data_IF_292272599323
#
_entry.id   IF_292272599323
#
_cell.length_a   1.000
_cell.length_b   1.000
_cell.length_c   1.000
_cell.angle_alpha   90.00
_cell.angle_beta   90.00
_cell.angle_gamma   90.00
#
_symmetry.space_group_name_H-M   'P 1'
#
loop_
_entity.id
_entity.type
_entity.pdbx_description
1 polymer ?
#
# COMPACT_ATOMS: atom_id res chain seq x y z
N UNK A 1 19.40 33.97 6.44
CA UNK A 1 19.71 32.66 5.33
C UNK A 1 18.51 31.57 4.98
N UNK A 2 18.03 31.78 6.65
CA UNK A 2 17.07 30.19 6.48
C UNK A 2 15.74 30.73 6.32
N UNK A 3 15.48 31.53 6.43
CA UNK A 3 13.94 31.85 6.03
C UNK A 3 13.70 31.94 4.57
N UNK A 4 14.70 32.98 3.84
CA UNK A 4 15.01 32.69 2.20
C UNK A 4 14.66 31.28 1.60
N UNK A 5 15.46 30.40 2.42
CA UNK A 5 15.72 28.62 1.75
C UNK A 5 14.06 28.55 2.61
N UNK A 6 13.45 28.78 3.13
CA UNK A 6 11.91 28.36 3.10
C UNK A 6 11.11 29.14 2.47
N UNK A 7 10.73 29.75 2.08
CA UNK A 7 10.62 30.57 0.77
C UNK A 7 10.50 30.19 -0.27
N UNK A 8 12.08 29.37 -0.93
CA UNK A 8 12.03 28.94 -2.08
C UNK A 8 11.41 27.52 -2.29
N UNK A 9 11.92 26.48 -0.77
CA UNK A 9 11.20 25.46 -1.01
C UNK A 9 9.56 25.23 -1.09
N UNK A 10 9.07 26.49 -0.40
CA UNK A 10 7.34 26.44 -0.32
C UNK A 10 7.44 26.75 -1.99
N UNK A 11 7.78 27.89 -2.20
CA UNK A 11 7.33 28.06 -3.74
C UNK A 11 7.64 26.89 -5.60
N UNK A 12 8.25 25.85 -4.76
CA UNK A 12 8.84 24.51 -5.18
C UNK A 12 7.85 23.29 -5.57
N UNK A 13 6.69 24.12 -4.33
CA UNK A 13 5.81 22.73 -4.44
C UNK A 13 4.37 22.76 -5.23
N UNK A 14 3.94 21.82 -5.72
CA UNK A 14 2.62 21.63 -6.52
C UNK A 14 1.66 21.95 -6.14
N UNK A 15 1.17 23.30 -6.45
CA UNK A 15 0.24 23.90 -5.49
C UNK A 15 -1.59 22.94 -6.42
N UNK A 16 -1.16 23.32 -7.37
CA UNK A 16 -2.19 22.43 -8.08
C UNK A 16 -2.44 21.53 -7.90
N UNK A 17 -1.79 20.21 -7.33
CA UNK A 17 -1.78 18.56 -6.84
C UNK A 17 -1.94 18.85 -5.26
N UNK A 18 -1.99 19.77 -4.39
CA UNK A 18 -2.22 19.84 -2.92
C UNK A 18 -3.45 20.23 -2.57
N UNK A 19 -4.28 21.39 -4.00
CA UNK A 19 -5.31 21.83 -3.88
C UNK A 19 -6.12 20.93 -4.26
N UNK A 20 -5.88 19.84 -5.57
CA UNK A 20 -6.95 18.61 -5.94
C UNK A 20 -6.92 17.65 -4.65
N UNK A 21 -5.89 17.54 -3.89
CA UNK A 21 -6.17 16.37 -2.99
C UNK A 21 -6.38 16.81 -1.45
N UNK A 22 -7.12 18.14 -1.34
CA UNK A 22 -7.63 18.86 -0.46
C UNK A 22 -9.48 19.17 -0.96
N UNK A 23 -9.33 19.35 -1.90
CA UNK A 23 -11.10 19.61 -2.55
C UNK A 23 -11.25 17.71 -2.83
N UNK A 24 -10.73 16.92 -3.48
CA UNK A 24 -11.51 15.43 -3.33
C UNK A 24 -11.24 14.86 -1.78
N UNK A 25 -10.42 15.35 -1.06
CA UNK A 25 -10.94 14.44 0.71
C UNK A 25 -12.26 15.25 1.25
N UNK A 26 -12.10 16.85 0.71
CA UNK A 26 -13.22 17.48 1.48
C UNK A 26 -14.86 17.44 1.12
N UNK A 27 -14.73 16.63 -0.32
CA UNK A 27 -15.84 16.46 -1.05
C UNK A 27 -16.15 14.56 -0.21
N UNK A 28 -15.04 14.24 -0.86
CA UNK A 28 -15.37 12.95 0.36
C UNK A 28 -15.98 13.04 1.85
N UNK A 29 -15.60 14.02 2.54
CA UNK A 29 -15.74 13.89 3.83
C UNK A 29 -17.65 14.53 3.41
N UNK A 30 -17.87 15.12 2.73
CA UNK A 30 -19.49 15.59 2.19
C UNK A 30 -19.79 13.97 2.12
N UNK A 31 -19.45 12.83 1.14
CA UNK A 31 -20.23 12.32 0.46
C UNK A 31 -20.46 10.95 1.76
N UNK A 32 -19.30 10.99 2.72
CA UNK A 32 -19.40 10.11 4.00
C UNK A 32 -21.08 10.35 4.50
N UNK A 33 -21.02 11.68 4.85
CA UNK A 33 -22.13 12.11 5.91
C UNK A 33 -22.97 11.87 4.90
N UNK A 34 -23.48 12.13 3.75
CA UNK A 34 -24.55 11.73 2.59
C UNK A 34 -25.00 9.84 2.99
N UNK A 35 -23.94 9.66 2.29
CA UNK A 35 -23.82 8.03 2.45
C UNK A 35 -24.86 7.43 3.76
N UNK A 36 -23.76 7.73 4.90
CA UNK A 36 -23.80 7.21 6.29
C UNK A 36 -25.13 7.56 7.48
N UNK A 37 -25.23 8.57 7.39
CA UNK A 37 -26.34 9.29 8.07
C UNK A 37 -27.36 8.35 8.26
N UNK A 38 -27.86 8.04 7.01
CA UNK A 38 -29.31 7.11 7.54
C UNK A 38 -29.01 5.47 7.92
N UNK A 39 -27.59 5.07 7.73
CA UNK A 39 -27.38 3.83 8.53
C UNK A 39 -27.10 3.65 9.43
N UNK A 40 -25.91 5.04 9.58
CA UNK A 40 -25.49 4.91 11.43
C UNK A 40 -27.09 5.16 12.28
N UNK A 41 -28.25 5.60 12.07
CA UNK A 41 -29.37 5.58 12.92
C UNK A 41 -29.93 4.11 12.94
N UNK A 42 -30.21 3.52 11.42
CA UNK A 42 -31.10 2.76 11.47
C UNK A 42 -30.33 1.57 11.84
N UNK A 43 -29.05 1.28 11.63
CA UNK A 43 -28.35 -0.15 11.39
C UNK A 43 -27.43 -0.56 12.74
N UNK A 44 -26.77 1.10 13.51
CA UNK A 44 -26.22 1.14 14.27
C UNK A 44 -26.49 1.50 15.54
N UNK A 45 -27.79 2.58 15.24
CA UNK A 45 -28.43 2.95 16.67
C UNK A 45 -27.53 4.09 16.96
N UNK A 46 -26.40 4.63 16.33
CA UNK A 46 -26.07 5.45 16.79
C UNK A 46 -25.98 7.02 16.05
N UNK A 47 -25.98 8.30 17.08
CA UNK A 47 -25.27 9.63 16.01
C UNK A 47 -25.32 9.42 14.85
N UNK A 48 -26.42 10.17 14.01
CA UNK A 48 -26.48 10.25 12.39
C UNK A 48 -24.90 11.00 11.84
N UNK A 49 -24.33 11.89 12.82
CA UNK A 49 -23.20 12.29 12.92
C UNK A 49 -21.44 11.10 13.04
N UNK A 50 -21.60 9.96 13.54
CA UNK A 50 -20.95 9.41 14.39
C UNK A 50 -20.45 9.05 13.47
N UNK A 51 -20.08 8.74 12.06
CA UNK A 51 -18.93 7.94 10.73
C UNK A 51 -18.25 9.52 10.57
N UNK A 52 -19.32 10.69 10.38
CA UNK A 52 -18.55 11.82 9.95
C UNK A 52 -17.20 12.23 10.57
N UNK A 53 -17.85 12.30 12.27
CA UNK A 53 -16.74 12.72 13.53
C UNK A 53 -15.51 12.01 13.32
N UNK A 54 -15.89 10.84 13.18
CA UNK A 54 -14.64 10.00 12.55
C UNK A 54 -13.97 9.56 11.63
N UNK A 55 -14.43 10.07 10.69
CA UNK A 55 -13.71 10.08 9.41
C UNK A 55 -12.90 11.45 9.16
N UNK A 56 -13.95 12.81 10.33
CA UNK A 56 -13.00 14.25 10.13
C UNK A 56 -11.41 14.35 11.20
N UNK A 57 -11.82 13.52 12.44
CA UNK A 57 -10.32 13.08 12.65
C UNK A 57 -9.87 12.35 12.12
N UNK A 58 -9.99 11.04 11.26
CA UNK A 58 -8.91 10.56 10.52
C UNK A 58 -8.82 11.42 9.37
N UNK A 59 -8.98 12.32 8.84
CA UNK A 59 -8.55 13.34 7.88
C UNK A 59 -7.46 14.38 8.64
N UNK A 60 -7.93 14.86 9.32
CA UNK A 60 -7.04 15.62 10.50
C UNK A 60 -5.70 15.56 10.93
N UNK A 61 -6.33 13.59 11.21
CA UNK A 61 -4.76 13.04 11.27
C UNK A 61 -3.83 12.66 10.01
N UNK A 62 -4.65 12.83 8.80
CA UNK A 62 -3.51 12.25 7.70
C UNK A 62 -3.30 13.91 6.92
N UNK A 63 -3.97 15.05 7.49
CA UNK A 63 -3.58 16.66 6.87
C UNK A 63 -2.08 16.01 7.77
N UNK A 64 -2.07 16.47 9.22
CA UNK A 64 -0.68 16.28 9.99
C UNK A 64 0.41 15.17 9.37
N UNK A 65 0.05 13.94 9.25
CA UNK A 65 0.80 13.17 8.29
C UNK A 65 1.30 13.50 7.16
N UNK A 66 0.61 14.29 6.49
CA UNK A 66 0.99 14.94 5.18
C UNK A 66 2.02 15.89 5.59
N UNK A 67 1.52 16.49 6.49
CA UNK A 67 2.52 18.67 6.45
C UNK A 67 4.15 18.08 7.02
N UNK A 68 3.90 16.71 8.09
CA UNK A 68 5.26 16.34 8.34
C UNK A 68 6.30 15.73 7.49
N UNK A 69 5.27 14.41 6.18
CA UNK A 69 5.91 13.99 5.02
C UNK A 69 6.69 14.78 4.36
N UNK A 70 6.10 16.02 4.51
CA UNK A 70 5.96 16.83 2.88
C UNK A 70 7.74 18.04 3.66
N UNK A 71 7.68 18.19 4.91
CA UNK A 71 8.54 18.83 5.87
C UNK A 71 9.79 17.69 5.45
N UNK A 72 9.90 16.31 5.30
CA UNK A 72 10.94 15.75 5.66
C UNK A 72 11.88 15.45 4.38
N UNK A 73 12.68 15.94 4.03
CA UNK A 73 13.75 15.69 2.34
C UNK A 73 13.55 14.12 2.49
N UNK A 74 13.30 14.19 0.86
CA UNK A 74 13.50 12.93 0.00
C UNK A 74 15.03 12.36 -0.14
N UNK A 75 15.84 12.91 0.25
CA UNK A 75 17.06 12.18 0.77
C UNK A 75 16.96 11.59 1.48
N UNK A 76 16.28 11.49 2.56
CA UNK A 76 16.01 10.36 3.66
C UNK A 76 15.40 8.96 3.38
N UNK A 77 14.14 9.13 2.48
CA UNK A 77 13.20 8.45 2.20
C UNK A 77 14.21 7.57 1.23
N UNK A 78 14.78 7.40 0.30
CA UNK A 78 15.42 7.08 -0.40
C UNK A 78 17.36 6.56 0.05
N UNK A 79 17.38 6.66 1.27
CA UNK A 79 18.83 6.33 2.36
C UNK A 79 18.37 4.66 1.85
N UNK A 80 19.36 3.76 2.06
CA UNK A 80 19.55 2.56 2.23
C UNK A 80 18.42 2.15 3.01
N UNK A 81 19.31 2.38 4.59
CA UNK A 81 18.26 2.38 5.63
C UNK A 81 17.22 2.17 5.99
N UNK A 82 16.28 2.86 5.54
CA UNK A 82 15.29 3.05 5.12
C UNK A 82 14.26 1.93 4.07
N UNK A 83 14.66 1.77 3.24
CA UNK A 83 14.63 1.03 1.80
C UNK A 83 15.11 -0.47 2.63
N UNK A 84 15.98 -0.79 3.38
CA UNK A 84 16.33 -2.22 3.64
C UNK A 84 15.26 -2.65 5.11
N UNK A 85 14.76 -1.27 6.17
CA UNK A 85 13.72 -1.59 6.90
C UNK A 85 12.61 -2.12 6.33
N UNK A 86 12.02 -1.15 5.66
CA UNK A 86 10.70 -1.28 5.21
C UNK A 86 10.57 -2.71 3.88
N UNK A 87 11.46 -2.73 2.89
CA UNK A 87 12.10 -4.51 2.33
C UNK A 87 11.57 -5.62 3.48
N UNK A 88 12.22 -5.59 4.51
CA UNK A 88 12.33 -6.35 5.89
C UNK A 88 11.10 -6.45 6.83
N UNK A 89 10.04 -5.02 6.69
CA UNK A 89 9.48 -4.82 7.66
C UNK A 89 8.17 -5.42 6.74
N UNK A 90 7.56 -4.96 5.82
CA UNK A 90 6.49 -5.33 4.91
C UNK A 90 6.40 -7.01 5.16
N UNK A 91 7.06 -8.09 4.48
CA UNK A 91 6.17 -9.60 4.63
C UNK A 91 6.39 -9.84 6.27
N UNK A 92 7.06 -9.13 6.97
CA UNK A 92 6.81 -9.50 8.88
C UNK A 92 5.72 -9.41 8.73
N UNK A 93 5.16 -8.15 8.41
CA UNK A 93 3.87 -6.97 8.67
C UNK A 93 2.67 -8.03 8.50
N UNK A 94 2.78 -8.13 7.26
CA UNK A 94 1.79 -9.18 6.50
C UNK A 94 1.45 -10.41 6.75
N UNK A 95 2.86 -11.24 7.19
CA UNK A 95 2.72 -12.30 7.92
C UNK A 95 2.14 -12.51 9.25
N UNK A 96 2.46 -11.28 10.11
CA UNK A 96 1.46 -10.88 11.30
C UNK A 96 0.42 -10.83 11.63
N UNK A 97 -0.55 -10.55 10.27
CA UNK A 97 -1.73 -10.36 10.42
C UNK A 97 -2.35 -11.14 10.11
N UNK A 98 -1.39 -12.17 9.42
CA UNK A 98 -2.09 -13.85 8.71
C UNK A 98 -2.47 -14.56 10.59
N UNK A 99 -1.85 -14.46 11.15
CA UNK A 99 -1.81 -14.76 12.99
C UNK A 99 -2.74 -14.24 13.86
N UNK A 100 -2.13 -12.59 13.72
CA UNK A 100 -2.67 -11.50 14.73
C UNK A 100 -3.65 -11.08 14.46
N UNK A 101 -4.39 -10.53 13.23
CA UNK A 101 -5.04 -10.27 12.86
C UNK A 101 -6.66 -10.36 12.91
N UNK A 102 -7.53 -9.08 12.79
CA UNK A 102 -9.10 -9.07 13.20
C UNK A 102 -9.37 -9.75 11.55
N UNK A 103 -10.27 -10.82 11.82
CA UNK A 103 -11.46 -11.30 10.71
C UNK A 103 -12.83 -10.20 10.37
N UNK A 104 -12.50 -9.63 9.08
CA UNK A 104 -13.32 -8.96 8.86
C UNK A 104 -14.04 -9.07 7.36
N UNK A 105 -15.66 -9.38 6.96
CA UNK A 105 -15.73 -10.12 5.66
C UNK A 105 -14.97 -11.19 4.91
N UNK A 106 -14.77 -12.26 5.84
CA UNK A 106 -14.13 -13.22 5.58
C UNK A 106 -12.08 -13.12 4.84
N UNK A 107 -11.77 -11.83 5.65
CA UNK A 107 -10.60 -11.67 5.20
C UNK A 107 -9.91 -11.46 6.79
N UNK A 108 -8.68 -12.15 6.51
CA UNK A 108 -7.71 -11.29 7.98
C UNK A 108 -6.31 -9.95 7.62
N UNK A 109 -7.18 -8.92 7.24
CA UNK A 109 -6.03 -8.24 6.79
C UNK A 109 -5.85 -7.02 8.04
N UNK A 110 -6.43 -7.16 9.16
CA UNK A 110 -6.36 -5.29 9.66
C UNK A 110 -5.81 -6.00 11.54
N UNK A 111 -5.06 -5.27 11.79
CA UNK A 111 -4.55 -4.85 13.20
C UNK A 111 -5.89 -4.06 13.99
N UNK A 112 -6.20 -4.15 15.00
CA UNK A 112 -7.50 -3.82 15.51
C UNK A 112 -7.42 -3.61 16.81
N UNK A 113 -6.79 -2.37 17.60
CA UNK A 113 -5.99 -1.82 18.70
C UNK A 113 -7.51 -0.79 19.24
N UNK A 114 -8.41 -1.37 19.64
CA UNK A 114 -9.71 -0.38 20.05
C UNK A 114 -10.10 -0.17 19.18
N UNK A 115 -10.06 2.09 18.79
CA UNK A 115 -10.75 2.72 17.60
C UNK A 115 -9.35 2.47 16.37
N UNK A 116 -8.63 2.13 16.65
CA UNK A 116 -7.35 2.11 15.62
C UNK A 116 -7.17 0.89 15.00
N UNK A 117 -7.53 1.02 13.34
CA UNK A 117 -7.60 -0.23 12.71
C UNK A 117 -6.08 0.17 11.24
N UNK A 118 -5.35 -0.40 11.58
CA UNK A 118 -4.25 -0.24 10.85
C UNK A 118 -4.39 -1.44 9.96
N UNK A 119 -4.08 -1.33 9.09
CA UNK A 119 -3.91 -2.29 7.42
C UNK A 119 -2.54 -2.34 7.36
N UNK A 120 -1.94 -3.47 7.27
CA UNK A 120 -0.19 -3.30 7.12
C UNK A 120 -0.06 -3.48 5.39
N UNK A 121 -1.07 -4.06 4.59
CA UNK A 121 -0.81 -4.17 3.20
C UNK A 121 -0.67 -2.47 2.14
N UNK A 122 -1.15 -1.31 3.47
CA UNK A 122 -1.43 -0.09 3.06
C UNK A 122 0.10 0.29 3.17
N UNK A 123 1.27 -0.36 4.30
CA UNK A 123 2.50 -0.05 4.50
C UNK A 123 3.29 -0.54 3.47
N UNK A 124 2.74 -1.91 3.32
CA UNK A 124 3.43 -2.88 2.10
C UNK A 124 3.60 -1.99 1.05
N UNK A 125 2.48 -1.68 0.60
CA UNK A 125 2.27 -1.07 -0.38
C UNK A 125 3.49 0.33 -1.18
N UNK A 126 3.21 1.06 0.19
CA UNK A 126 4.34 2.25 0.38
C UNK A 126 5.69 1.35 0.09
N UNK A 127 6.10 0.28 0.96
CA UNK A 127 6.95 -0.34 0.91
C UNK A 127 7.91 -0.53 -0.30
N UNK A 128 7.19 -1.43 -1.34
CA UNK A 128 7.26 -1.83 -2.86
C UNK A 128 7.74 -0.97 -3.15
N UNK A 129 6.70 0.57 -3.60
CA UNK A 129 7.02 1.32 -4.15
C UNK A 129 8.91 1.99 -3.89
N UNK A 130 8.93 2.00 -2.57
CA UNK A 130 9.65 2.76 -2.60
C UNK A 130 10.86 1.91 -2.87
N UNK A 131 11.25 0.61 -2.51
CA UNK A 131 11.94 -0.70 -2.55
C UNK A 131 12.15 -0.93 -4.50
N UNK A 132 11.09 -0.71 -5.12
CA UNK A 132 10.83 -0.81 -6.74
C UNK A 132 12.01 0.19 -7.23
N UNK A 133 11.28 1.45 -6.83
CA UNK A 133 12.54 2.87 -7.42
C UNK A 133 13.26 3.02 -7.04
N UNK A 134 13.87 2.28 -5.63
CA UNK A 134 15.58 2.59 -5.31
C UNK A 134 16.30 1.26 -6.20
N UNK A 135 15.58 0.37 -6.56
CA UNK A 135 16.49 -0.96 -7.00
C UNK A 135 16.47 -0.85 -8.86
N UNK A 136 15.51 0.21 -9.30
CA UNK A 136 15.00 0.52 -10.09
C UNK A 136 16.34 1.91 -10.89
N UNK A 137 16.36 2.79 -9.95
CA UNK A 137 16.84 3.82 -10.12
C UNK A 137 17.99 4.04 -10.97
N UNK A 138 19.80 3.14 -10.60
CA UNK A 138 20.40 3.04 -10.93
C UNK A 138 20.57 2.36 -12.02
N UNK A 139 20.56 2.68 -13.19
CA UNK A 139 20.48 1.80 -14.65
C UNK A 139 21.68 1.65 -14.98
N UNK A 140 23.11 2.16 -14.48
CA UNK A 140 24.29 2.19 -14.80
C UNK A 140 24.64 1.07 -14.10
N UNK A 141 24.24 0.55 -12.83
CA UNK A 141 25.19 -0.47 -12.29
C UNK A 141 23.91 -2.09 -12.63
N UNK A 142 22.99 -1.83 -13.06
CA UNK A 142 21.94 -2.34 -13.49
C UNK A 142 22.78 -3.21 -15.17
N UNK A 143 23.42 -2.58 -15.98
CA UNK A 143 24.20 -2.96 -17.23
C UNK A 143 25.21 -3.56 -16.98
N UNK A 144 25.66 -3.52 -15.68
CA UNK A 144 26.66 -4.48 -15.30
C UNK A 144 27.14 -5.22 -14.37
N UNK A 145 25.49 -5.37 -13.83
CA UNK A 145 25.34 -6.54 -13.30
C UNK A 145 25.20 -8.05 -13.77
N UNK A 146 24.77 -9.17 -13.43
CA UNK A 146 24.14 -10.37 -14.19
C UNK A 146 23.17 -10.28 -14.13
N UNK A 147 21.93 -10.55 -14.96
CA UNK A 147 20.78 -10.77 -15.50
C UNK A 147 19.84 -11.53 -14.11
N UNK A 148 20.65 -12.23 -13.14
CA UNK A 148 19.95 -12.75 -11.63
C UNK A 148 19.48 -11.38 -11.00
N UNK A 149 20.45 -10.11 -10.93
CA UNK A 149 20.12 -9.17 -9.99
C UNK A 149 18.75 -8.64 -10.87
N UNK A 150 19.08 -8.49 -11.66
CA UNK A 150 17.42 -8.10 -12.45
C UNK A 150 15.96 -8.36 -11.59
N UNK A 151 16.30 -9.81 -11.67
CA UNK A 151 14.60 -10.92 -11.05
C UNK A 151 14.42 -10.56 -9.60
N UNK A 152 15.41 -10.39 -9.13
CA UNK A 152 15.25 -10.39 -7.49
C UNK A 152 13.74 -8.98 -6.93
N UNK A 153 14.13 -7.87 -7.63
CA UNK A 153 12.77 -7.04 -7.10
C UNK A 153 11.44 -7.51 -7.82
N UNK A 154 11.55 -8.37 -8.51
CA UNK A 154 10.11 -8.79 -9.40
C UNK A 154 9.71 -10.31 -8.19
N UNK A 155 10.64 -10.73 -7.93
CA UNK A 155 10.31 -12.21 -7.02
C UNK A 155 9.90 -11.39 -5.72
N UNK A 156 10.48 -10.29 -5.19
CA UNK A 156 10.09 -9.94 -4.03
C UNK A 156 8.47 -8.99 -3.85
N UNK A 157 8.58 -8.84 -5.10
CA UNK A 157 7.11 -8.24 -5.89
C UNK A 157 5.80 -9.52 -5.65
N UNK A 158 6.17 -10.62 -6.39
CA UNK A 158 5.23 -11.99 -6.30
C UNK A 158 5.37 -12.22 -4.42
N UNK A 159 6.25 -12.37 -3.87
CA UNK A 159 6.32 -12.71 -2.11
C UNK A 159 5.04 -11.49 -1.81
N UNK A 160 5.20 -10.49 -1.92
CA UNK A 160 4.39 -9.26 -1.54
C UNK A 160 3.09 -9.95 -1.67
N UNK A 161 2.69 -9.86 -2.98
CA UNK A 161 1.33 -10.49 -3.90
C UNK A 161 0.98 -11.51 -2.67
N UNK A 162 1.41 -12.82 -3.00
CA UNK A 162 1.40 -13.51 -2.25
C UNK A 162 0.70 -13.95 -1.06
N UNK A 163 1.72 -13.21 -0.24
CA UNK A 163 1.46 -12.95 1.07
C UNK A 163 -0.29 -12.15 1.47
N UNK A 164 -0.64 -11.14 0.33
CA UNK A 164 -1.72 -10.99 0.81
C UNK A 164 -2.74 -11.82 0.14
N UNK A 165 -3.09 -12.65 -1.22
CA UNK A 165 -3.58 -13.59 -1.88
C UNK A 165 -4.00 -14.56 -0.29
N UNK A 166 -2.97 -14.48 0.47
CA UNK A 166 -3.11 -15.80 1.62
C UNK A 166 -3.91 -15.08 2.43
N UNK A 167 -4.52 -13.70 2.51
CA UNK A 167 -5.60 -12.84 3.42
C UNK A 167 -6.59 -12.55 3.04
N UNK A 168 -6.98 -13.56 2.38
CA UNK A 168 -8.40 -13.55 1.11
C UNK A 168 -8.38 -12.35 0.61
N UNK A 169 -7.36 -11.22 0.59
CA UNK A 169 -7.76 -10.02 0.23
C UNK A 169 -7.28 -9.76 -1.41
N UNK A 170 -7.80 -10.05 -2.41
CA UNK A 170 -8.04 -10.32 -3.82
C UNK A 170 -7.64 -8.76 -4.25
N UNK A 171 -8.88 -8.06 -3.78
CA UNK A 171 -8.73 -6.57 -4.39
C UNK A 171 -7.68 -5.83 -3.66
N UNK A 172 -6.54 -5.77 -2.66
CA UNK A 172 -5.54 -5.29 -2.19
C UNK A 172 -4.37 -5.79 -3.42
N UNK A 173 -4.71 -7.31 -3.33
CA UNK A 173 -3.49 -7.92 -4.02
C UNK A 173 -3.50 -7.51 -5.58
N UNK A 174 -4.47 -7.40 -6.17
CA UNK A 174 -4.39 -6.61 -7.38
C UNK A 174 -4.39 -5.46 -7.49
N UNK A 175 -4.00 -4.49 -6.92
CA UNK A 175 -3.87 -2.90 -6.83
C UNK A 175 -2.09 -3.16 -6.62
N UNK A 176 -1.79 -3.77 -5.54
CA UNK A 176 -0.59 -3.93 -5.78
C UNK A 176 0.41 -4.61 -6.74
N UNK A 177 -0.26 -5.54 -7.26
CA UNK A 177 0.22 -5.92 -8.50
C UNK A 177 0.03 -4.74 -9.88
N UNK A 178 -0.68 -4.14 -9.55
CA UNK A 178 -0.80 -2.68 -10.88
C UNK A 178 0.05 -2.13 -10.62
N UNK A 179 0.49 -1.43 -9.53
CA UNK A 179 1.63 -0.45 -9.02
C UNK A 179 2.84 -1.20 -9.42
N UNK A 180 3.21 -2.64 -9.31
CA UNK A 180 4.30 -2.84 -9.37
C UNK A 180 4.35 -3.05 -10.42
N UNK A 181 4.11 -3.30 -11.59
CA UNK A 181 3.74 -3.50 -13.36
C UNK A 181 4.01 -1.70 -13.67
N UNK A 182 3.10 -1.06 -13.40
CA UNK A 182 3.29 0.30 -13.37
C UNK A 182 4.92 0.64 -13.47
N UNK A 183 5.37 0.62 -12.27
CA UNK A 183 6.96 0.96 -12.04
C UNK A 183 7.87 -0.02 -12.81
N UNK A 184 7.75 -1.44 -13.12
CA UNK A 184 8.41 -1.94 -13.69
C UNK A 184 8.19 -1.76 -15.46
N UNK A 185 7.54 -1.40 -16.30
CA UNK A 185 7.04 -0.86 -17.16
C UNK A 185 7.92 0.36 -17.57
N UNK A 186 7.83 1.12 -16.47
CA UNK A 186 8.42 2.89 -16.31
C UNK A 186 9.96 2.56 -16.58
N UNK A 187 10.37 1.34 -16.25
CA UNK A 187 12.33 1.21 -15.53
C UNK A 187 12.76 0.82 -17.05
N UNK A 188 11.73 0.37 -18.33
CA UNK A 188 12.27 0.04 -19.27
C UNK A 188 12.82 -1.57 -19.47
N UNK A 189 12.66 -2.46 -18.23
CA UNK A 189 12.76 -3.38 -18.19
C UNK A 189 11.69 -4.56 -19.76
N UNK A 190 12.27 -5.49 -20.20
CA UNK A 190 11.66 -6.42 -21.57
C UNK A 190 10.55 -6.86 -21.16
N UNK A 191 9.46 -6.59 -21.31
CA UNK A 191 7.72 -6.98 -21.11
C UNK A 191 7.87 -8.21 -21.33
N UNK A 192 8.52 -9.18 -22.20
CA UNK A 192 8.74 -10.66 -21.75
C UNK A 192 9.28 -11.10 -20.83
N UNK A 193 10.08 -10.76 -19.93
CA UNK A 193 10.56 -11.20 -19.28
C UNK A 193 9.40 -10.94 -17.38
N UNK A 194 8.52 -9.46 -18.15
CA UNK A 194 7.46 -9.63 -16.93
C UNK A 194 6.45 -10.73 -17.31
N UNK A 195 6.04 -10.83 -18.34
CA UNK A 195 5.18 -11.78 -18.89
C UNK A 195 5.59 -13.44 -18.44
N UNK A 196 6.82 -13.56 -18.26
CA UNK A 196 7.09 -15.18 -17.79
C UNK A 196 7.65 -15.36 -16.88
N UNK A 197 7.25 -14.06 -15.77
CA UNK A 197 6.81 -14.17 -14.26
C UNK A 197 5.70 -13.84 -14.19
N UNK A 198 4.68 -13.46 -14.62
CA UNK A 198 3.45 -13.16 -14.20
C UNK A 198 2.70 -15.23 -14.63
N UNK A 199 3.11 -15.84 -15.89
CA UNK A 199 2.97 -16.63 -16.22
C UNK A 199 3.59 -18.29 -14.44
N UNK A 200 4.69 -17.86 -14.40
CA UNK A 200 5.23 -18.21 -13.25
C UNK A 200 4.20 -18.56 -12.32
N UNK A 201 4.41 -17.37 -11.78
CA UNK A 201 3.21 -16.81 -10.33
C UNK A 201 1.51 -17.78 -10.57
N UNK A 202 1.36 -17.49 -11.70
CA UNK A 202 -0.40 -18.00 -12.28
C UNK A 202 -0.21 -19.46 -11.55
N UNK A 203 1.06 -19.95 -12.21
CA UNK A 203 0.96 -21.49 -12.20
C UNK A 203 1.58 -22.06 -10.79
N UNK A 204 2.06 -21.09 -9.62
CA UNK A 204 2.72 -21.50 -8.91
C UNK A 204 1.33 -21.15 -8.07
N UNK A 205 -0.11 -20.32 -8.44
CA UNK A 205 -0.87 -20.20 -7.47
C UNK A 205 -1.63 -21.16 -8.37
N UNK A 206 -2.04 -21.66 -8.90
CA UNK A 206 -3.07 -23.03 -9.25
C UNK A 206 -2.32 -24.26 -8.69
N UNK A 207 -1.18 -24.24 -8.78
CA UNK A 207 -0.35 -25.51 -8.24
C UNK A 207 -0.63 -25.85 -6.95
N UNK A 208 -0.45 -24.48 -6.18
CA UNK A 208 -0.86 -24.65 -4.50
C UNK A 208 -2.20 -24.57 -4.53
N UNK A 209 -2.59 -23.94 -5.29
CA UNK A 209 -4.61 -23.74 -4.37
C UNK A 209 -5.17 -25.43 -4.48
N UNK A 210 -4.80 -26.58 -4.41
CA UNK A 210 -5.03 -27.59 -3.81
C UNK A 210 -5.07 -27.70 -2.83
N UNK A 211 -3.66 -26.99 -2.28
CA UNK A 211 -3.26 -27.33 -0.88
C UNK A 211 -3.69 -26.27 0.24
N UNK A 212 -4.33 -24.85 -0.62
CA UNK A 212 -4.71 -23.66 -0.26
C UNK A 212 -6.29 -23.89 0.37
N UNK A 213 -6.70 -24.79 -0.78
CA UNK A 213 -8.14 -24.77 -0.70
C UNK A 213 -8.94 -25.49 -0.05
N UNK A 214 -8.19 -26.42 1.02
CA UNK A 214 -9.02 -27.17 2.46
C UNK A 214 -8.65 -26.46 3.47
N UNK A 215 -8.01 -25.53 3.69
CA UNK A 215 -7.50 -24.80 4.46
C UNK A 215 -8.24 -23.40 4.58
N UNK A 216 -8.49 -22.71 3.81
CA UNK A 216 -9.14 -21.54 3.16
C UNK A 216 -10.48 -21.74 3.34
N UNK A 217 -10.92 -23.06 2.39
CA UNK A 217 -12.57 -22.94 2.59
C UNK A 217 -13.18 -23.56 3.31
N UNK A 218 -13.10 -23.31 4.79
CA UNK A 218 -13.61 -23.49 5.95
C UNK A 218 -14.06 -21.83 6.31
N UNK A 219 -12.96 -21.04 6.18
CA UNK A 219 -12.94 -19.24 5.72
C UNK A 219 -13.19 -18.59 4.51
N UNK A 220 -13.87 -19.75 3.54
CA UNK A 220 -14.31 -19.18 2.25
C UNK A 220 -15.57 -19.43 2.07
N UNK A 221 -15.92 -21.00 2.60
CA UNK A 221 -17.72 -20.94 2.00
C UNK A 221 -18.02 -21.12 3.54
N UNK A 222 -17.77 -20.29 4.84
CA UNK A 222 -18.79 -20.12 6.01
C UNK A 222 -18.84 -18.52 5.85
#
# INVERSE_FOLDING_TARGET
MERQLWKKVLKCYDYPLITAVIMLSLFGLIMVYSSSMVTAVIRFEVPSDYFYERQKLWLIAGFIAFAITMAIPYKVWRAERWVKLVFFASPLMLIAVAFLGHTANNATSWFRVGALSIQPAELAKLGLILYLAAAFANKRKRLAEPAKSNLFPIYYTLVICFLIAIQPDFGTAAIVFAIAMCIIVSSGLRLVLLLKQLLFFTLIGTVLSPFWLPVAGKKFFS
#
